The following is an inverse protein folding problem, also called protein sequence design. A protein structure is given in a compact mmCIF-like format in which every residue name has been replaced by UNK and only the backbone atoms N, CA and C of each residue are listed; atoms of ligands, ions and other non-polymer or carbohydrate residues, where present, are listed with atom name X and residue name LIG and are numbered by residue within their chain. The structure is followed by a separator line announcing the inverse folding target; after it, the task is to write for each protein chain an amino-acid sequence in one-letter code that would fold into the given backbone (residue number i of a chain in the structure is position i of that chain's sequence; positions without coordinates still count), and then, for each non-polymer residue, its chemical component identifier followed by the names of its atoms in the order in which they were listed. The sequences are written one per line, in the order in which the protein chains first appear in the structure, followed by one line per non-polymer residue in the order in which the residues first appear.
data_IF_341210152273
#
_entry.id   IF_341210152273
#
_cell.length_a   1.000
_cell.length_b   1.000
_cell.length_c   1.000
_cell.angle_alpha   90.00
_cell.angle_beta   90.00
_cell.angle_gamma   90.00
#
_symmetry.space_group_name_H-M   'P 1'
#
loop_
_entity.id
_entity.type
_entity.pdbx_description
1 polymer ?
#
# COMPACT_ATOMS: atom_id res chain seq x y z
N UNK A 1 29.42 -3.50 10.64
CA UNK A 1 29.44 -5.29 10.57
C UNK A 1 27.68 -5.43 10.20
N UNK A 2 26.99 -4.70 11.09
CA UNK A 2 25.10 -5.10 10.51
C UNK A 2 24.98 -4.24 8.64
N UNK A 3 25.40 -3.40 8.90
CA UNK A 3 24.89 -2.70 7.34
C UNK A 3 25.42 -3.58 5.96
N UNK A 4 26.60 -4.17 5.89
CA UNK A 4 26.97 -4.93 4.71
C UNK A 4 26.38 -6.26 5.14
N UNK A 5 26.10 -7.54 6.19
CA UNK A 5 24.93 -8.26 6.04
C UNK A 5 23.75 -8.18 5.72
N UNK A 6 23.21 -6.47 6.22
CA UNK A 6 21.96 -6.36 5.51
C UNK A 6 22.05 -6.59 4.06
N UNK A 7 22.54 -5.39 3.05
CA UNK A 7 22.54 -5.33 1.91
C UNK A 7 23.09 -6.63 1.11
N UNK A 8 23.60 -7.63 1.54
CA UNK A 8 23.96 -9.02 1.49
C UNK A 8 22.29 -9.78 1.49
N UNK A 9 22.33 -9.79 2.20
CA UNK A 9 20.49 -10.10 2.26
C UNK A 9 19.66 -9.74 1.25
N UNK A 10 19.44 -8.37 0.89
CA UNK A 10 18.71 -7.70 0.10
C UNK A 10 19.16 -8.37 -1.00
N UNK A 11 20.74 -8.65 -1.25
CA UNK A 11 21.52 -8.94 -2.63
C UNK A 11 20.76 -10.06 -2.96
N UNK A 12 21.33 -11.44 -2.26
CA UNK A 12 20.51 -12.30 -2.21
C UNK A 12 19.38 -12.87 -2.34
N UNK A 13 18.23 -12.04 -1.84
CA UNK A 13 16.68 -11.70 -1.91
C UNK A 13 16.34 -11.41 -3.47
N UNK A 14 17.11 -10.60 -4.13
CA UNK A 14 16.70 -9.66 -5.28
C UNK A 14 16.87 -10.79 -6.28
N UNK A 15 18.04 -11.68 -5.85
CA UNK A 15 19.08 -12.39 -7.23
C UNK A 15 18.42 -13.76 -7.00
N UNK A 16 17.52 -14.21 -6.08
CA UNK A 16 16.81 -15.85 -5.94
C UNK A 16 15.15 -15.29 -6.51
N UNK A 17 14.58 -14.12 -6.37
CA UNK A 17 13.44 -13.33 -7.20
C UNK A 17 13.85 -13.73 -8.67
N UNK A 18 15.14 -13.37 -9.04
CA UNK A 18 15.38 -13.06 -10.20
C UNK A 18 15.24 -14.41 -10.81
N UNK A 19 15.79 -15.27 -9.97
CA UNK A 19 16.07 -16.69 -10.49
C UNK A 19 14.88 -17.72 -10.65
N UNK A 20 13.46 -17.04 -10.28
CA UNK A 20 12.43 -18.33 -9.71
C UNK A 20 11.59 -17.15 -10.41
N UNK A 21 11.63 -16.10 -10.45
CA UNK A 21 10.51 -15.31 -11.27
C UNK A 21 9.80 -15.42 -12.30
N UNK A 22 9.16 -16.06 -13.04
CA UNK A 22 8.90 -16.27 -14.52
C UNK A 22 8.33 -15.11 -15.13
N UNK A 23 8.00 -13.91 -14.23
CA UNK A 23 8.17 -12.35 -14.76
C UNK A 23 9.09 -11.46 -14.97
N UNK A 24 9.26 -10.99 -16.12
CA UNK A 24 10.14 -10.35 -16.89
C UNK A 24 10.37 -9.00 -16.44
N UNK A 25 9.36 -8.32 -15.59
CA UNK A 25 9.60 -7.10 -14.78
C UNK A 25 10.24 -7.39 -13.13
N UNK A 26 9.92 -8.77 -13.06
CA UNK A 26 10.71 -8.94 -11.50
C UNK A 26 11.80 -9.81 -11.91
N UNK A 27 12.44 -10.22 -12.57
CA UNK A 27 13.59 -10.49 -13.50
C UNK A 27 14.79 -9.44 -13.73
N UNK A 28 14.31 -8.44 -14.19
CA UNK A 28 15.33 -7.42 -14.40
C UNK A 28 15.04 -6.43 -13.10
N UNK A 29 14.62 -6.35 -12.41
CA UNK A 29 14.75 -6.16 -10.82
C UNK A 29 15.43 -6.83 -10.36
N UNK A 30 15.13 -7.99 -9.93
CA UNK A 30 16.12 -8.75 -9.60
C UNK A 30 17.51 -8.62 -9.40
N UNK A 31 18.23 -8.79 -11.19
CA UNK A 31 19.50 -8.56 -11.81
C UNK A 31 19.99 -7.03 -10.97
N UNK A 32 19.09 -6.08 -11.33
CA UNK A 32 19.50 -4.81 -11.03
C UNK A 32 19.81 -4.39 -9.47
N UNK A 33 18.88 -4.69 -8.86
CA UNK A 33 18.79 -4.62 -7.58
C UNK A 33 19.94 -5.57 -6.69
N UNK A 34 20.12 -6.41 -7.42
CA UNK A 34 21.34 -7.67 -6.39
C UNK A 34 22.47 -6.71 -6.56
N UNK A 35 22.46 -6.21 -8.19
CA UNK A 35 24.25 -5.55 -8.11
C UNK A 35 24.26 -4.34 -7.40
N UNK A 36 23.27 -3.65 -7.40
CA UNK A 36 23.06 -2.38 -6.58
C UNK A 36 23.44 -2.61 -4.88
N UNK A 37 22.43 -3.39 -4.09
CA UNK A 37 22.74 -4.19 -3.11
C UNK A 37 24.37 -5.02 -2.61
N UNK A 38 24.89 -5.71 -3.65
CA UNK A 38 26.33 -5.91 -3.37
C UNK A 38 27.09 -5.00 -3.38
N UNK A 39 27.02 -3.74 -4.69
CA UNK A 39 27.79 -2.85 -4.53
C UNK A 39 27.80 -2.10 -2.92
N UNK A 40 26.74 -1.73 -2.62
CA UNK A 40 26.25 -0.93 -1.30
C UNK A 40 26.99 -2.72 0.00
N UNK A 41 27.07 -3.57 0.20
CA UNK A 41 26.97 -4.32 0.73
C UNK A 41 28.63 -3.85 0.81
N UNK A 42 29.44 -4.03 -0.15
CA UNK A 42 30.87 -3.79 -0.39
C UNK A 42 31.46 -2.67 0.24
N UNK A 43 30.83 -1.55 0.18
CA UNK A 43 30.88 -0.28 0.08
C UNK A 43 30.68 0.26 1.91
N UNK A 44 29.85 -1.02 2.29
CA UNK A 44 29.40 -0.92 3.93
C UNK A 44 30.28 -1.66 4.87
N UNK A 45 31.44 -2.75 4.05
CA UNK A 45 32.15 -3.67 4.64
C UNK A 45 33.36 -3.08 4.82
N UNK A 46 33.83 -1.88 3.85
CA UNK A 46 34.85 -1.25 4.05
C UNK A 46 35.06 0.33 5.07
N UNK A 47 36.06 -0.32 5.55
CA UNK A 47 36.06 0.91 6.92
C UNK A 47 36.06 2.64 6.62
N UNK A 48 35.26 3.33 6.97
CA UNK A 48 34.87 4.27 6.66
C UNK A 48 33.28 5.20 7.13
N UNK A 49 33.22 6.23 8.40
CA UNK A 49 31.82 6.32 8.35
C UNK A 49 31.37 7.31 7.35
N UNK A 50 31.91 7.81 6.03
CA UNK A 50 31.42 8.51 5.19
C UNK A 50 30.99 7.54 4.29
N UNK A 51 31.07 6.96 3.72
CA UNK A 51 30.69 5.52 3.06
C UNK A 51 29.18 5.15 3.28
N UNK A 52 28.64 5.03 4.38
CA UNK A 52 27.15 4.82 4.46
C UNK A 52 26.46 5.33 4.08
N UNK A 53 26.31 6.57 3.82
CA UNK A 53 25.55 7.54 2.68
C UNK A 53 25.42 7.05 1.65
N UNK A 54 26.51 6.99 0.72
CA UNK A 54 26.96 6.25 -0.23
C UNK A 54 26.03 5.30 -1.02
N UNK A 55 26.33 4.27 0.22
CA UNK A 55 25.93 2.98 0.13
C UNK A 55 24.57 2.76 0.13
N UNK A 56 23.51 3.71 0.48
CA UNK A 56 22.28 4.01 0.74
C UNK A 56 21.84 4.04 -1.10
N UNK A 57 22.46 5.31 -1.35
CA UNK A 57 22.31 6.13 -2.56
C UNK A 57 22.74 4.95 -3.75
N UNK A 58 23.30 4.12 -3.64
CA UNK A 58 23.81 2.94 -4.80
C UNK A 58 22.51 1.51 -4.62
N UNK A 59 22.32 1.09 -2.99
CA UNK A 59 21.41 0.33 -3.17
C UNK A 59 19.83 1.00 -3.51
N UNK A 60 19.53 2.22 -3.25
CA UNK A 60 18.22 2.69 -3.95
C UNK A 60 18.39 3.27 -5.36
N UNK A 61 19.94 3.23 -5.95
CA UNK A 61 19.94 3.75 -7.83
C UNK A 61 19.53 2.17 -8.29
N UNK A 62 20.41 1.17 -7.74
CA UNK A 62 20.10 -0.19 -8.36
C UNK A 62 18.81 -1.15 -7.97
N UNK A 63 17.97 -0.45 -7.18
CA UNK A 63 16.63 -1.23 -6.97
C UNK A 63 15.31 -0.29 -7.61
N UNK A 64 15.49 0.90 -7.58
CA UNK A 64 14.57 1.62 -7.98
C UNK A 64 14.98 2.30 -9.37
N UNK A 65 15.34 3.50 -9.57
CA UNK A 65 15.64 3.74 -10.54
C UNK A 65 16.21 2.93 -12.45
N UNK A 66 17.08 2.80 -11.37
CA UNK A 66 17.33 1.59 -12.61
C UNK A 66 17.02 0.44 -13.07
N UNK A 67 16.11 -0.29 -12.32
CA UNK A 67 15.21 -1.55 -13.24
C UNK A 67 14.19 -0.62 -14.08
N UNK A 68 13.31 0.60 -13.29
CA UNK A 68 11.97 1.65 -13.79
C UNK A 68 12.82 2.21 -15.01
N UNK A 69 14.10 2.49 -15.11
CA UNK A 69 14.09 2.77 -16.60
C UNK A 69 14.73 2.09 -17.39
N UNK A 70 15.32 0.96 -17.04
CA UNK A 70 15.43 -0.32 -18.44
C UNK A 70 13.41 -0.57 -18.46
N UNK A 71 12.87 -0.75 -17.75
CA UNK A 71 11.50 -1.06 -17.93
C UNK A 71 10.63 0.08 -18.75
N UNK A 72 10.90 0.98 -18.25
CA UNK A 72 10.64 2.09 -19.32
C UNK A 72 11.16 1.65 -20.39
N UNK A 73 12.49 1.88 -20.93
CA UNK A 73 12.97 1.70 -22.29
C UNK A 73 12.73 0.40 -23.14
N UNK A 74 12.42 -0.83 -22.06
CA UNK A 74 12.05 -1.99 -22.51
C UNK A 74 10.17 -2.39 -22.93
N UNK A 75 9.57 -1.44 -22.52
CA UNK A 75 8.05 -1.26 -22.66
C UNK A 75 7.38 -2.32 -21.53
N UNK A 76 8.40 -2.52 -20.14
CA UNK A 76 7.83 -3.98 -19.87
C UNK A 76 7.20 -3.10 -18.59
N UNK A 77 6.16 -3.96 -17.82
CA UNK A 77 5.51 -3.45 -16.74
C UNK A 77 5.04 -4.31 -16.50
N UNK A 78 4.50 -4.15 -14.91
CA UNK A 78 3.10 -5.15 -13.87
C UNK A 78 2.08 -4.90 -14.92
N UNK A 79 1.49 -5.92 -15.09
CA UNK A 79 -0.24 -6.01 -15.53
C UNK A 79 -0.94 -4.62 -14.63
N UNK A 80 -0.98 -4.46 -13.81
CA UNK A 80 -1.72 -3.60 -12.47
C UNK A 80 -1.07 -2.15 -13.29
N UNK A 81 -0.07 -1.95 -14.34
CA UNK A 81 0.30 -0.68 -14.70
C UNK A 81 -0.58 -0.36 -15.91
N UNK A 82 -1.10 -1.71 -16.77
CA UNK A 82 -1.75 -1.78 -18.31
C UNK A 82 -3.12 -1.54 -17.18
N UNK A 83 -3.38 -1.92 -16.16
CA UNK A 83 -5.22 -1.93 -15.68
C UNK A 83 -5.20 -0.41 -15.46
N UNK A 84 -4.42 0.08 -14.71
CA UNK A 84 -4.25 1.70 -14.61
C UNK A 84 -4.54 2.29 -15.85
N UNK A 85 -3.44 2.56 -16.62
CA UNK A 85 -3.49 3.44 -17.82
C UNK A 85 -4.94 3.13 -18.80
N UNK A 86 -5.07 1.79 -18.99
CA UNK A 86 -6.24 1.72 -19.50
C UNK A 86 -7.65 1.78 -19.10
N UNK A 87 -7.66 2.06 -17.60
CA UNK A 87 -8.73 2.25 -16.77
C UNK A 87 -9.01 4.19 -16.96
N UNK A 88 -7.71 4.91 -17.25
CA UNK A 88 -7.95 5.91 -17.14
C UNK A 88 -8.52 6.85 -18.38
N UNK A 89 -7.70 6.43 -19.76
CA UNK A 89 -8.85 5.98 -20.79
C UNK A 89 -9.93 5.84 -20.80
N UNK A 90 -10.61 5.13 -20.44
CA UNK A 90 -11.94 4.45 -20.09
C UNK A 90 -12.45 5.57 -19.58
N UNK A 91 -12.12 6.20 -18.11
CA UNK A 91 -12.83 7.14 -17.18
C UNK A 91 -13.07 8.18 -18.22
N UNK A 92 -11.71 8.72 -18.81
CA UNK A 92 -11.90 9.59 -19.58
C UNK A 92 -12.83 10.02 -21.08
N UNK A 93 -12.90 8.75 -21.76
CA UNK A 93 -13.69 8.63 -22.66
C UNK A 93 -15.45 8.13 -22.03
N UNK A 94 -15.55 6.99 -21.80
CA UNK A 94 -16.62 6.77 -20.78
C UNK A 94 -17.54 7.11 -19.57
N UNK A 95 -16.33 8.05 -18.77
CA UNK A 95 -17.22 8.33 -17.30
C UNK A 95 -16.93 6.68 -16.48
N UNK A 96 -16.44 5.74 -16.99
CA UNK A 96 -16.33 4.39 -16.41
C UNK A 96 -14.82 4.26 -16.36
N UNK A 97 -14.11 3.53 -15.04
CA UNK A 97 -12.92 3.17 -15.43
C UNK A 97 -12.47 1.87 -15.68
N UNK A 98 -14.21 1.03 -16.17
CA UNK A 98 -14.30 -0.75 -16.21
C UNK A 98 -14.57 -0.85 -17.55
N UNK A 99 -13.78 -1.96 -18.29
CA UNK A 99 -14.54 -3.10 -19.37
C UNK A 99 -15.78 -2.85 -19.12
N UNK A 100 -16.83 -3.32 -19.92
CA UNK A 100 -18.85 -3.74 -19.96
C UNK A 100 -18.36 -5.11 -20.34
N UNK A 101 -17.28 -5.78 -20.54
CA UNK A 101 -17.49 -6.96 -21.31
C UNK A 101 -15.90 -7.52 -20.69
N UNK A 102 -15.20 -7.89 -19.88
CA UNK A 102 -13.91 -8.74 -19.53
C UNK A 102 -14.29 -9.98 -19.55
N UNK A 103 -13.06 -10.12 -20.60
CA UNK A 103 -12.67 -11.67 -21.43
C UNK A 103 -11.99 -12.58 -20.56
N UNK A 104 -11.14 -12.47 -19.98
CA UNK A 104 -9.92 -12.76 -18.92
C UNK A 104 -9.38 -12.22 -17.86
N UNK A 105 -8.81 -12.67 -17.36
CA UNK A 105 -7.96 -11.97 -16.00
C UNK A 105 -7.47 -10.59 -16.39
N UNK A 106 -6.69 -10.10 -17.14
CA UNK A 106 -5.64 -9.10 -17.61
C UNK A 106 -6.89 -7.74 -17.87
N UNK A 107 -8.25 -8.09 -18.17
CA UNK A 107 -9.06 -7.13 -18.15
C UNK A 107 -10.00 -7.11 -16.85
N UNK A 108 -10.07 -7.71 -16.02
CA UNK A 108 -10.64 -7.18 -14.64
C UNK A 108 -9.58 -5.82 -14.07
N UNK A 109 -10.32 -4.94 -13.41
CA UNK A 109 -10.36 -3.87 -12.92
C UNK A 109 -10.40 -3.63 -11.80
N UNK A 110 -10.25 -4.07 -10.19
CA UNK A 110 -10.28 -4.60 -8.93
C UNK A 110 -10.32 -3.33 -8.28
N UNK A 111 -10.05 -2.58 -8.68
CA UNK A 111 -9.44 -1.38 -7.96
C UNK A 111 -10.51 -0.58 -7.80
N UNK A 112 -10.87 0.77 -6.90
CA UNK A 112 -11.62 1.12 -6.68
C UNK A 112 -11.44 2.77 -7.70
N UNK A 113 -12.68 3.86 -8.56
CA UNK A 113 -12.55 4.51 -9.71
C UNK A 113 -11.26 5.27 -9.35
N UNK A 114 -11.06 5.72 -7.57
CA UNK A 114 -10.21 6.80 -7.61
C UNK A 114 -8.71 6.07 -8.03
N UNK A 115 -8.24 5.43 -8.29
CA UNK A 115 -6.99 4.43 -8.93
C UNK A 115 -7.11 4.77 -10.34
N UNK A 116 -7.84 4.98 -11.11
CA UNK A 116 -7.57 5.64 -12.71
C UNK A 116 -6.69 7.08 -12.85
N UNK A 117 -7.38 8.10 -11.25
CA UNK A 117 -6.94 9.04 -11.50
C UNK A 117 -5.29 9.07 -11.48
N UNK A 118 -4.54 8.18 -11.22
CA UNK A 118 -3.26 7.54 -11.41
C UNK A 118 -2.67 8.18 -12.83
N UNK A 119 -3.37 6.64 -13.37
CA UNK A 119 -3.09 6.67 -14.83
C UNK A 119 -3.39 8.62 -16.16
N UNK A 120 -4.38 9.29 -15.54
CA UNK A 120 -4.86 10.33 -16.26
C UNK A 120 -3.49 10.98 -17.04
N UNK A 121 -2.55 11.32 -16.48
CA UNK A 121 -1.33 11.47 -17.22
C UNK A 121 -0.83 10.90 -18.31
N UNK A 122 -0.71 9.89 -18.22
CA UNK A 122 -0.58 8.84 -19.28
C UNK A 122 -1.50 8.95 -20.33
N UNK A 123 -3.16 8.77 -20.22
CA UNK A 123 -4.26 8.71 -20.79
C UNK A 123 -3.78 10.19 -21.84
N UNK A 124 -3.60 11.08 -21.14
CA UNK A 124 -3.48 12.69 -22.29
C UNK A 124 -2.24 12.70 -22.48
N UNK A 125 -1.34 12.01 -22.59
CA UNK A 125 -0.28 11.75 -22.97
C UNK A 125 0.07 10.95 -24.03
N UNK A 126 -0.72 10.37 -24.61
CA UNK A 126 -0.91 9.36 -25.62
C UNK A 126 0.26 7.97 -25.18
N UNK A 127 0.94 7.74 -23.75
CA UNK A 127 1.41 6.85 -23.22
C UNK A 127 2.79 7.07 -23.39
N UNK A 128 3.32 8.21 -22.98
CA UNK A 128 4.78 8.79 -22.91
C UNK A 128 5.91 8.39 -21.57
N UNK A 129 6.57 7.73 -21.90
CA UNK A 129 7.23 7.07 -20.43
C UNK A 129 7.73 7.95 -19.52
N UNK A 130 7.81 9.39 -19.45
CA UNK A 130 7.62 10.63 -18.32
C UNK A 130 6.29 10.60 -17.99
N UNK A 131 5.07 10.38 -18.19
CA UNK A 131 3.63 10.56 -17.73
C UNK A 131 3.23 8.45 -17.24
N UNK A 132 4.18 7.70 -17.41
CA UNK A 132 3.40 6.32 -16.90
C UNK A 132 3.83 6.34 -15.42
N UNK A 133 2.59 5.40 -15.63
CA UNK A 133 1.53 5.49 -13.98
C UNK A 133 2.53 4.75 -12.67
N UNK A 134 3.53 4.75 -13.50
CA UNK A 134 4.46 3.90 -11.67
C UNK A 134 5.01 5.36 -11.51
N UNK A 135 5.54 6.20 -12.21
CA UNK A 135 5.85 7.53 -11.67
C UNK A 135 4.95 8.05 -10.52
N UNK A 136 4.05 8.22 -11.18
CA UNK A 136 2.85 8.47 -10.28
C UNK A 136 2.29 8.23 -9.23
N UNK A 137 2.04 6.73 -9.20
CA UNK A 137 2.24 6.04 -8.20
C UNK A 137 3.45 6.07 -6.83
N UNK A 138 3.98 6.12 -7.69
CA UNK A 138 5.63 6.58 -6.53
C UNK A 138 5.28 7.35 -6.06
N UNK A 139 5.37 8.50 -6.58
CA UNK A 139 5.27 10.09 -6.42
C UNK A 139 4.29 10.15 -5.60
N UNK A 140 3.30 9.46 -5.57
CA UNK A 140 2.19 9.93 -4.60
C UNK A 140 2.37 8.71 -3.17
N UNK A 141 2.77 8.34 -2.82
CA UNK A 141 3.52 7.43 -2.20
C UNK A 141 4.58 7.47 -1.22
N UNK A 142 5.85 8.07 -2.31
CA UNK A 142 7.03 8.98 -1.41
C UNK A 142 6.56 10.12 -0.81
N UNK A 143 5.48 10.80 -1.55
CA UNK A 143 5.00 12.46 -0.80
C UNK A 143 3.69 12.18 -0.03
N UNK A 144 3.46 11.11 0.22
CA UNK A 144 2.48 11.00 0.76
C UNK A 144 3.24 10.68 2.58
N UNK A 145 4.34 9.88 2.21
CA UNK A 145 5.35 9.98 3.55
C UNK A 145 6.19 10.62 4.11
N UNK A 146 6.58 11.76 3.07
CA UNK A 146 7.53 12.61 3.10
C UNK A 146 6.62 13.98 4.10
N UNK A 147 4.59 14.06 3.79
CA UNK A 147 4.09 14.53 4.25
C UNK A 147 3.82 13.95 5.86
N UNK A 148 4.01 12.92 6.11
CA UNK A 148 3.54 12.35 6.96
C UNK A 148 4.32 12.12 8.37
N UNK A 149 5.88 12.23 8.08
CA UNK A 149 6.61 12.88 9.25
C UNK A 149 7.95 13.02 8.60
N UNK A 150 8.07 14.02 9.70
CA UNK A 150 9.59 14.97 9.45
C UNK A 150 10.99 13.54 9.74
N UNK A 151 11.77 13.79 9.15
CA UNK A 151 13.03 12.78 9.72
C UNK A 151 12.98 11.81 9.42
N UNK A 152 11.45 11.07 8.57
CA UNK A 152 11.67 10.08 8.16
C UNK A 152 12.86 9.69 7.32
N UNK A 153 13.28 8.44 7.69
CA UNK A 153 14.34 7.82 6.25
C UNK A 153 13.62 7.35 5.12
N UNK A 154 13.16 7.52 4.50
CA UNK A 154 12.84 7.85 3.00
C UNK A 154 13.93 6.60 2.16
N UNK A 155 14.88 7.05 2.07
CA UNK A 155 15.96 6.53 1.43
C UNK A 155 16.02 4.45 1.74
N UNK A 156 16.12 4.74 3.16
CA UNK A 156 15.73 3.34 3.97
C UNK A 156 14.48 2.60 3.57
N UNK A 157 13.57 3.32 3.83
CA UNK A 157 11.96 2.76 3.31
C UNK A 157 12.29 2.39 1.58
N UNK A 158 13.00 3.06 0.77
CA UNK A 158 12.90 2.69 -0.72
C UNK A 158 13.50 2.10 -1.09
N UNK A 159 14.94 1.77 -0.23
CA UNK A 159 15.76 0.79 -0.56
C UNK A 159 15.42 -0.70 0.00
N UNK A 160 14.68 -0.79 0.30
CA UNK A 160 13.91 -1.89 1.19
C UNK A 160 13.26 -2.98 0.06
N UNK A 161 13.66 -4.05 -0.27
CA UNK A 161 13.11 -4.80 -1.04
C UNK A 161 11.36 -5.32 -1.87
N UNK A 162 10.93 -5.04 -0.27
CA UNK A 162 9.27 -5.15 -0.43
C UNK A 162 9.09 -4.24 -0.79
N UNK A 163 9.08 -2.56 -1.24
CA UNK A 163 9.28 -1.36 -1.49
C UNK A 163 9.54 -0.85 -2.68
N UNK A 164 11.12 -1.44 -2.87
CA UNK A 164 11.87 -1.29 -4.08
C UNK A 164 11.27 -1.75 -5.41
N UNK A 165 11.08 -2.95 -4.87
CA UNK A 165 10.11 -3.77 -6.13
C UNK A 165 8.98 -3.27 -6.62
N UNK A 166 8.14 -2.88 -5.99
CA UNK A 166 6.91 -2.44 -6.58
C UNK A 166 7.23 -0.62 -6.70
N UNK A 167 7.88 -0.30 -6.30
CA UNK A 167 8.53 1.16 -7.11
C UNK A 167 9.18 1.14 -8.46
N UNK A 168 9.30 0.40 -8.77
CA UNK A 168 10.40 -0.16 -10.30
C UNK A 168 9.47 -0.61 -11.07
N UNK A 169 8.38 -1.44 -10.98
CA UNK A 169 7.39 -2.62 -11.78
C UNK A 169 6.16 -1.95 -11.72
N UNK A 170 5.79 -1.37 -11.03
CA UNK A 170 4.19 -0.86 -10.86
C UNK A 170 3.17 -0.97 -9.59
N UNK A 171 3.80 -0.85 -8.31
CA UNK A 171 3.01 -1.41 -7.37
C UNK A 171 1.98 -0.13 -7.36
N UNK A 172 0.49 -0.67 -7.33
CA UNK A 172 -0.42 -0.07 -6.62
C UNK A 172 -1.12 0.05 -5.67
N UNK A 173 -0.34 -1.04 -4.75
CA UNK A 173 -0.74 -0.71 -3.11
C UNK A 173 0.33 0.67 -2.49
N UNK A 174 1.46 1.14 -2.84
CA UNK A 174 2.40 1.81 -2.48
C UNK A 174 1.59 3.35 -2.11
N UNK A 175 0.94 3.81 -3.07
CA UNK A 175 0.20 5.17 -2.72
C UNK A 175 -0.89 5.07 -1.79
N UNK A 176 -1.63 4.30 -1.93
CA UNK A 176 -3.03 3.66 -0.78
C UNK A 176 -2.01 3.60 0.67
N UNK A 177 -0.60 2.66 0.69
CA UNK A 177 -0.41 2.67 1.87
C UNK A 177 0.31 3.99 2.83
N UNK A 178 1.09 4.63 1.65
CA UNK A 178 1.58 6.00 1.92
C UNK A 178 0.32 6.91 2.26
N UNK A 179 -1.10 6.86 2.06
CA UNK A 179 -1.88 7.63 2.41
C UNK A 179 -2.46 6.72 3.65
N UNK A 180 -2.25 6.05 4.38
CA UNK A 180 -2.85 5.60 5.17
C UNK A 180 -1.89 5.80 6.33
N UNK A 181 -0.18 6.05 6.07
CA UNK A 181 0.87 6.66 7.03
C UNK A 181 0.07 8.33 6.87
N UNK A 182 -0.27 9.04 6.15
CA UNK A 182 -0.78 10.63 6.15
C UNK A 182 -1.73 10.59 6.90
N UNK A 183 -2.42 9.92 6.89
CA UNK A 183 -4.19 10.04 7.71
C UNK A 183 -3.98 9.63 9.15
N UNK A 184 -3.23 8.42 9.02
CA UNK A 184 -2.76 8.21 10.53
C UNK A 184 -2.04 9.26 11.14
N UNK A 185 -1.09 9.70 10.82
CA UNK A 185 -0.24 11.08 11.39
C UNK A 185 -1.22 12.08 11.48
N UNK A 186 -2.30 12.51 10.37
CA UNK A 186 -2.99 13.55 10.46
C UNK A 186 -3.83 13.23 11.63
N UNK A 187 -4.61 12.24 11.59
CA UNK A 187 -5.43 11.93 12.81
C UNK A 187 -4.91 11.71 14.40
N UNK A 188 -3.49 11.18 14.71
CA UNK A 188 -2.71 11.60 15.60
C UNK A 188 -1.97 12.92 15.99
N UNK A 189 -2.26 14.01 15.28
CA UNK A 189 -2.15 15.25 15.45
C UNK A 189 -3.30 16.14 15.59
N UNK A 190 -4.50 15.04 15.56
CA UNK A 190 -6.02 15.75 15.67
C UNK A 190 -6.29 16.40 14.76
N UNK A 191 -6.03 16.55 13.13
CA UNK A 191 -6.30 17.29 12.67
C UNK A 191 -7.33 16.09 11.67
N UNK A 192 -8.68 16.27 12.09
CA UNK A 192 -9.81 14.75 12.31
C UNK A 192 -10.29 15.07 10.96
N UNK A 193 -10.56 16.71 10.40
CA UNK A 193 -11.03 16.90 8.76
C UNK A 193 -9.76 16.46 7.45
N UNK A 194 -8.52 16.62 7.81
CA UNK A 194 -7.54 16.52 7.10
C UNK A 194 -7.15 14.32 7.02
N UNK A 195 -7.35 14.38 7.96
CA UNK A 195 -7.17 12.81 8.32
C UNK A 195 -8.04 11.72 7.91
N UNK A 196 -9.23 12.32 7.59
CA UNK A 196 -10.32 12.15 7.27
C UNK A 196 -10.49 12.35 5.43
N UNK A 197 -9.94 13.52 4.79
CA UNK A 197 -9.93 13.62 3.60
C UNK A 197 -8.72 12.69 2.78
N UNK A 198 -7.65 12.22 3.27
CA UNK A 198 -6.39 11.54 2.58
C UNK A 198 -6.92 9.84 3.30
N UNK A 199 -7.93 9.79 4.40
CA UNK A 199 -8.69 8.28 4.40
C UNK A 199 -9.18 7.85 3.64
N UNK A 200 -9.79 8.58 3.22
CA UNK A 200 -11.18 9.17 1.82
C UNK A 200 -10.49 9.03 0.68
N UNK A 201 -9.79 9.47 0.13
CA UNK A 201 -8.85 9.35 -0.83
C UNK A 201 -7.95 8.02 -1.22
N UNK A 202 -7.83 7.26 -0.01
CA UNK A 202 -7.21 5.94 0.06
C UNK A 202 -7.82 5.08 -0.25
N UNK A 203 -9.02 5.19 0.74
CA UNK A 203 -10.58 4.27 0.55
C UNK A 203 -10.88 4.05 -0.92
N UNK A 204 -10.80 5.74 -1.82
CA UNK A 204 -11.40 5.28 -3.38
C UNK A 204 -10.25 4.73 -4.35
N UNK A 205 -9.03 4.62 -3.90
CA UNK A 205 -8.11 3.74 -4.66
C UNK A 205 -8.45 2.25 -4.32
N UNK A 206 -8.58 1.93 -2.99
CA UNK A 206 -8.60 0.51 -3.19
C UNK A 206 -9.68 -0.10 -1.94
N UNK A 207 -10.08 -0.90 -1.60
CA UNK A 207 -10.69 -1.68 -0.46
C UNK A 207 -10.21 -1.84 0.91
N UNK A 208 -8.39 -2.17 0.54
CA UNK A 208 -7.77 -2.34 1.65
C UNK A 208 -7.24 -1.17 2.65
N UNK A 209 -7.93 -0.06 2.13
CA UNK A 209 -7.59 1.28 2.90
C UNK A 209 -8.74 1.31 4.10
N UNK A 210 -9.90 0.83 3.73
CA UNK A 210 -11.03 0.97 4.43
C UNK A 210 -10.86 0.15 5.85
N UNK A 211 -9.98 -0.23 6.62
CA UNK A 211 -9.63 -1.08 7.58
C UNK A 211 -8.84 0.27 8.54
N UNK A 212 -8.52 1.09 8.02
CA UNK A 212 -8.22 2.63 8.35
C UNK A 212 -8.68 3.27 9.06
N UNK A 213 -9.77 3.63 8.85
CA UNK A 213 -10.97 4.12 9.32
C UNK A 213 -11.40 4.30 10.64
N UNK A 214 -11.65 2.91 11.05
CA UNK A 214 -12.16 2.75 12.55
C UNK A 214 -11.44 2.81 13.47
N UNK A 215 -9.71 2.69 12.94
CA UNK A 215 -8.77 2.78 13.31
C UNK A 215 -8.09 4.37 13.79
N UNK A 216 -8.46 5.06 12.79
CA UNK A 216 -8.67 6.31 12.98
C UNK A 216 -9.51 7.02 14.14
N UNK A 217 -10.49 6.55 13.64
CA UNK A 217 -11.67 7.10 14.60
C UNK A 217 -11.32 6.61 16.28
N UNK A 218 -11.15 5.41 16.12
CA UNK A 218 -10.96 5.17 17.97
C UNK A 218 -9.63 5.77 18.10
N UNK A 219 -8.21 5.72 17.78
CA UNK A 219 -6.70 7.31 17.88
C UNK A 219 -7.92 8.54 18.53
N UNK A 220 -8.57 9.20 17.39
CA UNK A 220 -9.17 10.43 17.82
C UNK A 220 -10.22 10.72 18.90
N UNK A 221 -10.85 9.73 19.43
CA UNK A 221 -11.54 8.91 20.36
C UNK A 221 -10.90 9.17 21.35
N UNK A 222 -9.83 8.60 21.52
CA UNK A 222 -9.23 7.97 22.38
C UNK A 222 -8.28 9.54 23.04
N UNK A 223 -7.47 10.10 21.80
CA UNK A 223 -6.78 11.23 22.20
C UNK A 223 -7.54 12.35 22.70
N UNK A 224 -8.82 12.79 22.42
CA UNK A 224 -10.04 13.89 23.09
C UNK A 224 -10.41 13.41 24.38
N UNK A 225 -10.51 12.04 24.83
CA UNK A 225 -10.71 11.48 25.90
C UNK A 225 -9.43 12.08 26.82
N UNK A 226 -8.86 11.88 26.77
CA UNK A 226 -7.36 12.65 27.41
C UNK A 226 -7.05 13.77 27.69
N UNK A 227 -7.87 15.01 26.56
CA UNK A 227 -7.61 16.23 26.94
C UNK A 227 -8.51 16.86 27.65
N UNK A 228 -9.67 16.11 27.51
CA UNK A 228 -10.87 16.82 28.28
C UNK A 228 -11.16 16.07 29.43
N UNK A 229 -10.35 15.83 30.96
CA UNK A 229 -10.73 15.29 31.73
C UNK A 229 -12.83 15.54 32.18
N UNK A 230 -13.71 15.33 31.81
CA UNK A 230 -14.61 15.16 32.54
C UNK A 230 -15.76 16.00 31.76
N UNK A 231 -15.79 16.02 30.10
CA UNK A 231 -16.88 16.88 29.22
C UNK A 231 -17.03 15.57 28.43
N UNK A 232 -18.39 15.21 28.29
CA UNK A 232 -18.68 13.94 27.16
C UNK A 232 -18.71 15.02 26.25
N UNK A 233 -17.46 14.95 24.83
CA UNK A 233 -17.78 15.47 23.80
C UNK A 233 -17.03 15.69 22.44
N UNK A 234 -16.23 16.58 22.47
CA UNK A 234 -14.87 16.83 21.50
C UNK A 234 -14.35 15.59 21.38
N UNK A 235 -14.26 14.53 21.67
CA UNK A 235 -13.81 13.53 20.93
C UNK A 235 -15.00 12.66 19.87
N UNK A 236 -15.90 12.66 19.51
CA UNK A 236 -17.26 12.59 19.06
C UNK A 236 -17.19 13.11 17.92
N UNK A 237 -17.00 14.53 17.92
CA UNK A 237 -17.02 15.27 16.85
C UNK A 237 -15.70 15.74 16.18
N UNK A 238 -14.95 15.09 16.89
CA UNK A 238 -13.75 14.96 15.96
C UNK A 238 -14.21 13.56 14.98
N UNK A 239 -13.98 12.95 15.57
CA UNK A 239 -14.43 11.38 14.71
C UNK A 239 -15.50 11.28 13.91
N UNK A 240 -16.70 12.29 14.07
CA UNK A 240 -17.42 12.12 13.28
C UNK A 240 -16.68 13.02 12.16
N UNK A 241 -16.54 14.33 12.37
CA UNK A 241 -15.99 15.11 11.31
C UNK A 241 -14.82 14.45 9.95
N UNK A 242 -13.88 13.63 11.03
CA UNK A 242 -12.93 12.66 10.04
C UNK A 242 -14.04 11.92 9.12
N UNK A 243 -14.86 10.84 9.74
CA UNK A 243 -16.14 10.13 9.37
C UNK A 243 -16.58 10.80 7.80
N UNK A 244 -16.71 11.61 8.46
CA UNK A 244 -18.00 12.03 7.41
C UNK A 244 -16.89 12.75 6.25
N UNK A 245 -15.90 13.67 6.15
CA UNK A 245 -15.08 13.54 5.61
C UNK A 245 -14.43 12.34 4.68
N UNK A 246 -13.89 11.34 5.31
CA UNK A 246 -13.67 10.16 4.62
C UNK A 246 -14.41 9.68 3.82
N UNK A 247 -15.63 9.67 4.02
CA UNK A 247 -17.14 9.17 3.26
C UNK A 247 -17.53 10.03 2.32
N UNK A 248 -17.14 11.25 2.16
CA UNK A 248 -17.77 12.48 1.13
C UNK A 248 -16.59 12.70 0.10
N UNK A 249 -15.26 12.23 0.64
CA UNK A 249 -14.24 12.14 -0.64
C UNK A 249 -14.37 10.64 -1.17
N UNK A 250 -14.58 9.83 -0.63
CA UNK A 250 -14.56 8.83 -1.18
C UNK A 250 -15.73 8.25 -1.97
N UNK A 251 -16.91 8.95 -1.50
CA UNK A 251 -18.21 9.01 -2.83
C UNK A 251 -18.22 9.96 -3.74
N UNK A 252 -17.61 10.70 -3.54
CA UNK A 252 -17.23 12.00 -4.57
C UNK A 252 -16.12 11.41 -5.55
N UNK A 253 -15.20 10.79 -5.26
CA UNK A 253 -14.51 9.97 -6.33
C UNK A 253 -14.70 8.27 -7.03
N UNK A 254 -15.81 8.23 -6.02
CA UNK A 254 -16.46 6.67 -6.40
C UNK A 254 -17.67 6.69 -7.03
N UNK A 255 -18.48 7.65 -7.00
CA UNK A 255 -20.15 7.33 -6.89
C UNK A 255 -20.57 7.77 -8.71
N UNK A 256 -20.12 8.67 -8.90
CA UNK A 256 -20.03 8.83 -10.68
C UNK A 256 -19.40 8.15 -11.23
N UNK A 257 -18.03 7.53 -11.23
CA UNK A 257 -18.03 6.22 -11.96
C UNK A 257 -18.95 4.89 -11.68
N UNK A 258 -19.32 4.73 -10.14
CA UNK A 258 -20.18 3.32 -9.73
C UNK A 258 -21.66 3.42 -10.61
N UNK A 259 -22.38 5.19 -10.38
CA UNK A 259 -23.57 5.32 -11.20
C UNK A 259 -23.53 5.40 -12.65
N UNK A 260 -22.81 5.44 -13.29
CA UNK A 260 -22.21 5.57 -14.49
C UNK A 260 -22.21 4.28 -15.39
N UNK A 261 -21.75 3.25 -14.66
CA UNK A 261 -22.04 1.80 -14.79
C UNK A 261 -21.89 1.19 -13.83
N UNK A 262 -23.26 0.86 -13.16
CA UNK A 262 -23.16 -0.39 -11.66
C UNK A 262 -23.35 -1.49 -12.12
N UNK A 263 -23.14 -2.21 -13.37
CA UNK A 263 -23.01 -3.69 -13.68
C UNK A 263 -21.51 -3.70 -14.07
N UNK A 264 -20.68 -3.23 -14.59
CA UNK A 264 -19.13 -3.40 -14.64
C UNK A 264 -18.71 -2.69 -13.18
N UNK A 265 -19.30 -2.12 -12.75
CA UNK A 265 -18.73 -1.59 -11.13
C UNK A 265 -18.90 -3.01 -10.28
N UNK A 266 -20.03 -3.59 -10.63
CA UNK A 266 -20.27 -4.87 -9.42
C UNK A 266 -19.30 -5.77 -9.88
N UNK A 267 -19.37 -6.05 -11.45
CA UNK A 267 -18.54 -7.28 -11.46
C UNK A 267 -16.94 -7.28 -10.86
N UNK A 268 -16.00 -5.56 -11.54
CA UNK A 268 -14.93 -5.54 -11.37
C UNK A 268 -14.45 -5.36 -9.74
N UNK A 269 -15.19 -4.62 -8.83
CA UNK A 269 -15.00 -4.76 -7.84
C UNK A 269 -15.44 -5.11 -6.92
N UNK A 270 -16.68 -5.92 -7.17
CA UNK A 270 -17.58 -6.38 -5.83
C UNK A 270 -16.92 -8.16 -6.36
N UNK A 271 -17.26 -8.67 -7.85
CA UNK A 271 -17.57 -10.27 -7.96
C UNK A 271 -16.56 -10.75 -8.23
N UNK A 272 -15.15 -10.12 -8.91
CA UNK A 272 -14.31 -10.85 -8.99
C UNK A 272 -13.00 -10.78 -8.34
N UNK A 273 -13.36 -9.91 -7.37
CA UNK A 273 -12.35 -10.23 -5.87
C UNK A 273 -12.98 -11.20 -4.89
N UNK A 274 -13.99 -11.29 -5.14
CA UNK A 274 -14.70 -12.24 -3.96
C UNK A 274 -14.66 -13.58 -4.91
N UNK A 275 -14.14 -13.64 -6.32
CA UNK A 275 -14.22 -15.03 -7.11
C UNK A 275 -15.52 -15.17 -7.40
N UNK A 276 -16.42 -14.16 -7.55
CA UNK A 276 -18.10 -14.89 -7.91
C UNK A 276 -18.53 -14.79 -9.53
N UNK A 277 -16.84 -14.69 -10.12
CA UNK A 277 -16.72 -14.66 -11.81
C UNK A 277 -16.31 -15.79 -12.15
N UNK A 278 -16.68 -16.19 -13.88
CA UNK A 278 -16.02 -17.47 -13.83
C UNK A 278 -14.21 -17.50 -14.26
N UNK A 279 -13.76 -16.08 -14.04
CA UNK A 279 -12.71 -16.01 -14.14
C UNK A 279 -11.58 -15.80 -12.82
N UNK A 280 -10.94 -17.07 -12.76
CA UNK A 280 -9.71 -17.36 -11.80
C UNK A 280 -8.81 -15.60 -11.81
N UNK A 281 -8.86 -15.14 -10.52
CA UNK A 281 -8.07 -14.30 -10.07
C UNK A 281 -6.88 -15.20 -9.86
N UNK A 282 -5.48 -14.00 -10.33
CA UNK A 282 -4.22 -14.33 -10.51
C UNK A 282 -3.83 -14.20 -9.15
N UNK A 283 -4.24 -13.97 -7.90
CA UNK A 283 -4.13 -14.09 -6.71
C UNK A 283 -3.68 -14.78 -5.78
N UNK A 284 -3.12 -15.95 -5.88
CA UNK A 284 -2.99 -17.21 -5.70
C UNK A 284 -1.44 -17.39 -4.99
N UNK A 285 -1.12 -16.52 -4.46
CA UNK A 285 0.19 -17.01 -3.33
C UNK A 285 -0.02 -17.63 -2.51
N UNK A 286 0.85 -18.99 -1.86
CA UNK A 286 1.16 -19.89 -0.91
C UNK A 286 0.62 -19.49 0.38
N UNK A 287 -0.07 -18.30 0.88
CA UNK A 287 -0.29 -18.09 2.20
C UNK A 287 -1.27 -18.72 2.47
N UNK A 288 -1.41 -18.95 4.20
CA UNK A 288 -2.51 -19.77 4.83
C UNK A 288 -3.62 -20.10 5.11
N UNK A 289 -4.55 -18.80 4.68
CA UNK A 289 -5.37 -18.93 3.89
C UNK A 289 -5.59 -18.87 2.44
N UNK A 290 -5.06 -19.39 1.58
CA UNK A 290 -5.10 -19.89 0.00
C UNK A 290 -4.85 -21.22 -0.22
N UNK A 291 -4.07 -21.64 0.96
CA UNK A 291 -3.36 -23.26 1.15
C UNK A 291 -4.38 -24.12 1.96
N UNK A 292 -5.08 -23.59 2.67
CA UNK A 292 -6.62 -23.47 3.31
C UNK A 292 -7.48 -24.16 2.41
N UNK A 293 -7.76 -22.90 1.63
CA UNK A 293 -9.04 -22.73 0.49
C UNK A 293 -8.52 -24.10 -0.92
N UNK A 294 -7.17 -24.03 -1.10
CA UNK A 294 -6.82 -24.83 -1.83
C UNK A 294 -6.81 -26.72 -1.63
N UNK A 295 -6.23 -26.80 -0.55
CA UNK A 295 -5.74 -28.21 0.07
C UNK A 295 -6.98 -28.96 1.04
N UNK A 296 -8.18 -28.35 1.33
CA UNK A 296 -9.20 -28.67 2.06
C UNK A 296 -10.58 -28.67 1.91
N UNK A 297 -11.37 -29.61 1.74
CA UNK A 297 -12.67 -29.66 1.20
C UNK A 297 -13.74 -28.21 1.54
N UNK A 298 -13.53 -27.92 3.01
CA UNK A 298 -14.18 -26.84 3.57
C UNK A 298 -13.21 -25.12 3.89
N UNK A 299 -11.87 -25.98 3.36
CA UNK A 299 -10.78 -24.58 3.57
C UNK A 299 -11.15 -23.73 3.58
N UNK A 300 -12.01 -23.06 2.47
CA UNK A 300 -12.35 -21.76 2.04
C UNK A 300 -13.54 -21.20 3.43
N UNK A 301 -14.41 -21.75 4.03
CA UNK A 301 -15.44 -21.70 4.88
C UNK A 301 -14.18 -21.27 6.04
N UNK A 302 -13.05 -22.46 6.15
CA UNK A 302 -12.33 -22.12 7.45
C UNK A 302 -11.33 -21.50 6.97
N UNK A 303 -10.92 -20.59 6.07
CA UNK A 303 -10.23 -19.18 6.01
C UNK A 303 -10.98 -18.36 6.29
N UNK A 304 -12.27 -18.10 5.69
CA UNK A 304 -13.22 -16.96 5.71
C UNK A 304 -13.14 -17.29 7.29
N UNK A 305 -14.04 -18.01 7.96
CA UNK A 305 -14.05 -17.89 9.78
C UNK A 305 -13.00 -17.51 9.97
N UNK A 306 -11.66 -17.32 10.21
CA UNK A 306 -10.52 -16.76 10.33
C UNK A 306 -10.26 -15.68 9.88
N UNK A 307 -10.36 -15.55 9.09
CA UNK A 307 -10.95 -13.83 8.61
C UNK A 307 -11.33 -12.98 9.43
N UNK A 308 -12.96 -13.80 9.54
CA UNK A 308 -13.66 -12.65 10.93
C UNK A 308 -13.37 -12.76 12.23
N UNK A 309 -12.79 -14.04 12.61
CA UNK A 309 -12.28 -13.76 13.98
C UNK A 309 -11.10 -12.71 14.07
N UNK A 310 -10.49 -13.15 13.11
CA UNK A 310 -8.85 -11.75 13.08
C UNK A 310 -9.63 -10.23 13.02
N UNK A 311 -10.89 -9.85 11.82
CA UNK A 311 -11.72 -8.28 12.00
C UNK A 311 -12.21 -8.33 13.31
N UNK A 312 -12.60 -9.21 13.53
CA UNK A 312 -13.76 -9.26 15.32
C UNK A 312 -13.12 -9.16 16.17
N UNK A 313 -11.76 -9.72 16.28
CA UNK A 313 -10.68 -9.00 17.57
C UNK A 313 -10.32 -7.98 17.35
N UNK A 314 -9.60 -7.56 16.07
CA UNK A 314 -9.37 -6.47 15.65
C UNK A 314 -10.32 -5.28 16.23
N UNK A 315 -11.49 -5.54 15.34
CA UNK A 315 -12.26 -4.13 16.15
C UNK A 315 -12.34 -4.10 17.67
N UNK A 316 -12.45 -5.75 18.22
CA UNK A 316 -12.73 -5.47 20.02
C UNK A 316 -11.73 -5.12 20.41
N UNK A 317 -11.06 -5.05 19.69
CA UNK A 317 -9.06 -4.59 20.74
C UNK A 317 -9.76 -2.82 20.17
N UNK A 318 -9.95 -2.35 19.67
CA UNK A 318 -10.30 -0.74 19.12
C UNK A 318 -10.79 -0.44 20.25
N UNK A 319 -11.90 -1.09 20.66
CA UNK A 319 -13.41 -0.71 21.90
C UNK A 319 -12.76 -1.08 23.02
N UNK A 320 -12.03 -1.80 23.51
CA UNK A 320 -11.51 -2.05 24.94
C UNK A 320 -9.91 -1.33 25.00
N UNK A 321 -8.99 -1.64 24.10
CA UNK A 321 -7.72 -0.75 24.43
C UNK A 321 -7.71 0.16 23.06
N UNK A 322 -8.32 1.03 22.98
CA UNK A 322 -7.93 1.81 22.20
C UNK A 322 -6.85 2.62 21.62
N UNK A 323 -5.86 2.72 20.28
CA UNK A 323 -4.80 3.78 20.22
C UNK A 323 -4.82 4.82 20.76
N UNK A 324 -3.71 4.93 21.41
CA UNK A 324 -3.27 6.64 22.32
C UNK A 324 -2.19 6.69 21.85
N UNK A 325 -1.95 6.98 20.06
CA UNK A 325 -0.39 7.46 19.58
C UNK A 325 -0.96 6.50 17.69
N UNK A 326 -0.61 7.52 17.11
CA UNK A 326 -0.66 7.91 15.92
C UNK A 326 0.44 6.16 15.59
N UNK A 327 1.63 5.80 16.12
CA UNK A 327 2.66 4.64 15.91
C UNK A 327 1.35 3.37 16.48
N UNK A 328 1.08 3.91 17.56
CA UNK A 328 0.08 2.47 18.17
C UNK A 328 -1.29 2.01 17.40
N UNK A 329 -1.64 3.36 16.39
CA UNK A 329 -2.76 2.52 15.58
C UNK A 329 -2.24 2.33 14.09
N UNK A 330 -1.04 2.36 13.65
CA UNK A 330 -0.68 2.48 12.49
C UNK A 330 0.22 0.63 13.40
N UNK A 331 0.70 0.08 13.97
CA UNK A 331 0.90 -1.25 14.53
C UNK A 331 -0.43 -2.09 14.84
N UNK A 332 -1.62 -1.31 14.68
CA UNK A 332 -2.86 -1.82 15.09
C UNK A 332 -3.47 -2.29 13.75
N UNK A 333 -3.35 -1.40 12.92
CA UNK A 333 -3.75 -1.28 11.29
C UNK A 333 -2.81 -2.60 10.94
N UNK A 334 -1.25 -2.46 11.34
CA UNK A 334 -0.44 -3.21 10.31
C UNK A 334 -0.73 -4.94 10.74
N UNK A 335 -1.25 -4.76 12.00
CA UNK A 335 -1.34 -6.50 12.62
C UNK A 335 -2.25 -6.99 12.03
N UNK A 336 -3.78 -6.30 12.21
CA UNK A 336 -4.96 -6.09 11.06
C UNK A 336 -5.36 -7.08 9.56
N UNK A 337 -4.04 -6.45 8.91
CA UNK A 337 -4.04 -6.38 7.44
C UNK A 337 -3.17 -7.17 7.96
N UNK A 338 -2.01 -7.62 8.34
CA UNK A 338 -1.09 -8.80 8.20
C UNK A 338 -2.33 -10.24 8.41
N UNK A 339 -2.71 -10.06 9.32
CA UNK A 339 -3.85 -11.45 9.87
C UNK A 339 -4.99 -11.20 8.47
N UNK A 340 -5.85 -10.60 7.74
CA UNK A 340 -6.55 -10.12 6.53
C UNK A 340 -5.42 -10.88 5.68
N UNK A 341 -4.39 -10.80 5.41
CA UNK A 341 -3.07 -11.19 4.20
C UNK A 341 -2.99 -12.06 4.38
N UNK A 342 -3.02 -12.98 5.01
CA UNK A 342 -2.31 -14.12 6.22
C UNK A 342 -3.85 -15.14 5.50
N UNK A 343 -5.34 -14.99 6.15
CA UNK A 343 -6.14 -15.39 5.94
C UNK A 343 -6.90 -15.38 4.79
N UNK A 344 -6.86 -14.48 4.12
CA UNK A 344 -7.70 -14.70 3.17
C UNK A 344 -7.40 -15.72 2.01
N UNK A 345 -8.07 -16.40 1.17
CA UNK A 345 -8.37 -17.33 0.39
C UNK A 345 -7.84 -16.69 -1.16
N UNK A 346 -7.94 -15.62 -1.69
CA UNK A 346 -6.99 -14.97 -2.46
C UNK A 346 -6.41 -14.02 -2.08
N UNK A 347 -4.96 -14.27 -2.40
CA UNK A 347 -3.77 -13.40 -1.81
C UNK A 347 -2.68 -13.53 -2.38
N UNK A 348 -2.05 -11.87 -1.95
CA UNK A 348 -0.46 -11.83 -2.73
C UNK A 348 0.28 -11.63 -1.81
N UNK A 349 2.26 -12.06 -1.91
CA UNK A 349 2.47 -11.71 -1.16
C UNK A 349 3.03 -10.05 -1.49
N UNK A 350 2.89 -9.54 -2.73
CA UNK A 350 2.63 -7.95 -2.69
C UNK A 350 2.09 -7.64 -1.73
N UNK A 351 1.11 -8.05 -1.04
CA UNK A 351 0.63 -6.88 -0.09
C UNK A 351 0.67 -6.85 1.49
N UNK A 352 2.14 -7.78 1.74
CA UNK A 352 3.20 -7.48 2.73
C UNK A 352 4.28 -6.27 2.96
N UNK A 353 3.29 -5.46 1.84
CA UNK A 353 4.10 -4.18 1.80
C UNK A 353 3.02 -2.98 2.85
N UNK A 354 2.01 -3.17 2.81
CA UNK A 354 1.07 -2.80 3.78
C UNK A 354 1.55 -2.73 5.45
N UNK A 355 1.66 -4.57 5.81
CA UNK A 355 1.94 -4.50 7.41
C UNK A 355 3.71 -3.77 7.49
N UNK A 356 4.43 -3.77 6.56
CA UNK A 356 5.79 -3.88 6.80
C UNK A 356 6.09 -2.05 6.60
N UNK A 357 5.60 -1.30 5.99
CA UNK A 357 6.11 0.17 5.74
C UNK A 357 4.92 0.74 6.52
N UNK A 358 3.30 0.27 7.74
CA UNK A 358 2.85 0.76 9.05
C UNK A 358 3.46 0.58 9.78
N UNK A 359 4.64 -0.05 9.99
CA UNK A 359 5.29 -0.95 10.99
C UNK A 359 6.44 0.03 11.08
N UNK A 360 7.60 -0.33 9.63
CA UNK A 360 8.63 1.14 9.71
C UNK A 360 8.17 2.43 9.79
N UNK A 361 7.17 2.81 9.55
CA UNK A 361 6.64 4.23 9.98
C UNK A 361 6.31 4.44 11.21
N UNK A 362 5.07 3.60 11.96
CA UNK A 362 5.32 3.57 13.55
C UNK A 362 6.60 3.74 13.96
N UNK A 363 7.51 2.84 13.82
CA UNK A 363 9.59 2.69 14.27
C UNK A 363 9.87 4.05 14.27
N UNK A 364 9.97 5.00 13.14
CA UNK A 364 11.20 5.87 13.05
C UNK A 364 10.42 7.35 13.04
N UNK A 365 8.80 7.47 12.36
CA UNK A 365 8.35 8.27 12.14
C UNK A 365 6.56 8.99 12.51
N UNK A 366 6.38 8.58 13.47
CA UNK A 366 5.09 8.48 13.67
C UNK A 366 4.90 10.08 14.80
N UNK A 367 4.53 10.59 14.70
CA UNK A 367 4.34 12.02 15.52
C UNK A 367 4.01 11.98 16.90
N UNK A 368 4.91 12.54 17.93
CA UNK A 368 4.76 12.11 19.39
C UNK A 368 6.12 11.16 20.02
N UNK A 369 6.78 10.96 19.32
CA UNK A 369 8.16 10.08 20.20
C UNK A 369 8.73 11.40 19.97
N UNK A 370 9.27 11.69 21.34
CA UNK A 370 10.45 12.54 21.75
C UNK A 370 11.56 11.84 21.73
N UNK A 371 12.69 11.81 20.60
CA UNK A 371 13.75 11.14 21.07
C UNK A 371 14.47 11.65 22.02
N UNK A 372 14.61 10.88 22.97
CA UNK A 372 15.47 10.86 24.19
C UNK A 372 16.50 10.68 23.53
N UNK A 373 17.21 12.24 23.31
CA UNK A 373 18.53 12.20 23.01
C UNK A 373 18.97 12.04 24.60
N UNK A 374 19.84 9.69 24.23
CA UNK A 374 20.49 9.64 25.55
C UNK A 374 21.91 11.06 25.46
N UNK A 375 22.60 11.13 27.02
CA UNK A 375 23.38 11.94 26.73
C UNK A 375 24.54 11.94 26.42
#
# INVERSE_FOLDING_TARGET
MGGARRWTACALAALALASFSTLTPHRVWGVTAAAGYAVAAWLSARRGGARRPVAHVVAVAGAVPLPLLALLVMGRAQLEVDVIARSAGLLLSTGSPYLPHPAGAADFNPYLPGMAVLGIPDALSGGSPITDPRLWTGAAFLGALALSARGLPLLWIAACPVVALPLAVGGVDLPVVGLLCLGLASAGRGEAGRAGLVLGLAAALKWTAWPALPVALALLVALNRRKVQGAPGPGAHAALRCGAAAVATSALLVLPAALRDPGAFATHVVAFPLGLTDTVSAAASPLPGHLLAAHLPSGRAVALALLAVSALGTAASLCVRPPVSASAAALRLALGLLMAIAFMPASRFGYVVYPLVLAAWAAHGAPGRTREVSP
#
